data_IF_961220193987
#
_entry.id   IF_961220193987
#
_cell.length_a   1.000
_cell.length_b   1.000
_cell.length_c   1.000
_cell.angle_alpha   90.00
_cell.angle_beta   90.00
_cell.angle_gamma   90.00
#
_symmetry.space_group_name_H-M   'P 1'
#
loop_
_entity.id
_entity.type
_entity.pdbx_description
1 polymer ?
#
# COMPACT_ATOMS: atom_id res chain seq x y z
N UNK A 1 9.28 18.48 -15.51
CA UNK A 1 8.86 17.03 -16.12
C UNK A 1 7.44 16.59 -15.03
N UNK A 2 6.36 16.22 -15.46
CA UNK A 2 5.18 15.68 -14.26
C UNK A 2 5.61 14.63 -13.96
N UNK A 3 5.81 14.29 -12.69
CA UNK A 3 6.14 12.84 -11.83
C UNK A 3 4.33 12.09 -11.76
N UNK A 4 4.62 11.42 -12.81
CA UNK A 4 3.23 10.39 -12.90
C UNK A 4 3.39 9.57 -12.01
N UNK A 5 2.33 9.07 -11.10
CA UNK A 5 2.20 8.54 -10.12
C UNK A 5 1.65 7.55 -10.00
N UNK A 6 1.67 6.07 -10.10
CA UNK A 6 1.14 5.01 -9.79
C UNK A 6 0.66 4.18 -8.19
N UNK A 7 -0.64 3.43 -8.95
CA UNK A 7 -0.76 2.39 -7.57
C UNK A 7 -0.14 1.05 -7.61
N UNK A 8 1.33 0.84 -6.37
CA UNK A 8 1.86 -0.10 -6.67
C UNK A 8 1.16 -1.50 -5.68
N UNK A 9 0.80 -0.78 -4.50
CA UNK A 9 -0.54 -2.19 -3.74
C UNK A 9 -1.25 -1.21 -3.30
N UNK A 10 -2.62 -1.76 -2.62
CA UNK A 10 -3.55 -1.03 -2.33
C UNK A 10 -3.98 -2.09 -1.60
N UNK A 11 -4.10 -1.44 -0.04
CA UNK A 11 -4.60 -2.49 1.17
C UNK A 11 -5.76 -2.43 1.40
N UNK A 12 -6.88 -2.89 2.11
CA UNK A 12 -7.96 -2.50 2.80
C UNK A 12 -7.27 -2.80 4.18
N UNK A 13 -7.46 -1.87 4.84
CA UNK A 13 -8.08 -2.00 6.63
C UNK A 13 -8.87 -1.67 7.37
N UNK A 14 -9.25 -1.74 8.42
CA UNK A 14 -10.67 -1.70 8.91
C UNK A 14 -10.23 -0.19 9.30
N UNK A 15 -11.76 0.61 8.83
CA UNK A 15 -11.79 2.36 8.76
C UNK A 15 -11.08 2.71 7.53
N UNK A 16 -10.29 2.27 6.07
CA UNK A 16 -9.68 2.61 5.58
C UNK A 16 -9.03 2.09 4.59
N UNK A 17 -7.83 2.34 3.90
CA UNK A 17 -6.83 1.77 2.66
C UNK A 17 -5.47 2.39 3.15
N UNK A 18 -4.77 1.40 2.93
CA UNK A 18 -3.25 2.05 2.59
C UNK A 18 -2.88 1.32 1.36
N UNK A 19 -2.33 2.80 0.76
CA UNK A 19 -1.84 2.87 -0.70
C UNK A 19 -0.09 3.15 -0.55
N UNK A 20 0.09 2.06 -0.96
CA UNK A 20 1.73 2.50 -1.60
C UNK A 20 1.99 2.40 -2.86
N UNK A 21 2.30 3.55 -3.27
CA UNK A 21 2.28 4.12 -4.81
C UNK A 21 3.75 4.44 -5.03
N UNK A 22 3.94 4.31 -6.45
CA UNK A 22 5.78 4.59 -7.25
C UNK A 22 5.25 5.10 -8.40
N UNK A 23 6.51 5.87 -8.75
CA UNK A 23 6.85 6.82 -9.84
C UNK A 23 8.20 6.61 -10.61
N UNK A 24 8.10 6.19 -11.57
CA UNK A 24 8.88 6.13 -12.22
C UNK A 24 10.19 7.42 -12.66
N UNK A 25 11.55 7.32 -11.86
CA UNK A 25 12.01 8.34 -12.37
C UNK A 25 12.57 8.62 -13.74
N UNK A 26 13.60 9.38 -13.87
CA UNK A 26 13.78 9.33 -15.87
C UNK A 26 15.01 8.28 -16.38
N UNK A 27 15.89 8.04 -15.05
CA UNK A 27 16.71 6.70 -15.21
C UNK A 27 15.88 5.82 -15.15
N UNK A 28 14.41 5.27 -15.40
CA UNK A 28 14.07 4.39 -15.25
C UNK A 28 13.93 3.09 -13.68
N UNK A 29 13.91 3.86 -12.86
CA UNK A 29 14.61 3.59 -11.32
C UNK A 29 12.64 4.02 -10.83
N UNK A 30 12.48 3.27 -9.79
CA UNK A 30 11.20 3.59 -8.96
C UNK A 30 11.44 3.92 -7.81
N UNK A 31 10.77 5.56 -7.47
CA UNK A 31 10.59 6.16 -6.13
C UNK A 31 8.96 5.93 -5.87
N UNK A 32 9.28 5.61 -4.48
CA UNK A 32 7.59 5.11 -3.51
C UNK A 32 7.68 5.98 -2.34
N UNK A 33 6.17 5.80 -2.42
CA UNK A 33 5.87 6.26 -0.95
C UNK A 33 4.11 6.21 -0.50
N UNK A 34 4.75 5.87 0.83
CA UNK A 34 2.82 5.35 1.28
C UNK A 34 2.08 6.65 1.14
N UNK A 35 0.63 6.46 1.76
CA UNK A 35 -0.73 7.30 1.68
C UNK A 35 -1.38 6.30 2.09
N UNK A 36 -1.74 6.95 3.77
CA UNK A 36 -3.01 6.00 3.92
C UNK A 36 -4.29 7.58 3.80
N UNK A 37 -5.15 6.18 3.84
CA UNK A 37 -6.72 6.87 3.71
C UNK A 37 -7.55 6.49 4.58
N UNK A 38 -8.15 7.27 5.97
CA UNK A 38 -8.78 6.74 6.77
C UNK A 38 -10.40 7.73 7.08
N UNK A 39 -10.43 7.94 5.86
CA UNK A 39 -11.86 8.50 6.15
C UNK A 39 -13.13 7.70 6.71
N UNK A 40 -13.51 6.80 6.52
CA UNK A 40 -14.46 5.96 6.96
C UNK A 40 -14.36 6.06 9.12
N UNK A 41 -13.32 6.55 9.48
CA UNK A 41 -13.25 7.17 11.13
C UNK A 41 -13.42 8.68 11.01
N UNK A 42 -13.40 9.49 9.98
CA UNK A 42 -13.84 10.63 10.15
C UNK A 42 -15.16 10.77 10.53
N UNK A 43 -15.79 10.09 9.96
CA UNK A 43 -17.43 10.02 10.90
C UNK A 43 -17.55 9.62 12.55
N UNK A 44 -16.77 9.23 13.07
CA UNK A 44 -16.69 8.97 14.41
C UNK A 44 -15.72 9.88 15.40
N UNK A 45 -15.19 10.92 14.50
CA UNK A 45 -14.71 12.22 15.29
C UNK A 45 -15.08 13.47 15.29
N UNK A 46 -15.41 13.81 16.31
CA UNK A 46 -16.13 15.28 16.33
C UNK A 46 -15.47 15.90 16.32
N UNK A 47 -13.36 15.43 16.17
CA UNK A 47 -12.21 17.03 16.01
C UNK A 47 -11.95 17.72 15.15
N UNK A 48 -12.30 18.61 14.56
CA UNK A 48 -11.50 19.06 13.39
C UNK A 48 -10.06 18.71 13.22
N UNK A 49 -9.07 18.99 14.16
CA UNK A 49 -7.97 18.62 14.06
C UNK A 49 -7.88 16.77 13.63
N UNK A 50 -8.76 16.06 14.35
CA UNK A 50 -8.59 14.57 13.70
C UNK A 50 -8.53 14.74 12.15
N UNK A 51 -9.84 15.64 11.56
CA UNK A 51 -9.73 15.26 9.91
C UNK A 51 -8.43 15.75 9.19
N UNK A 52 -7.35 15.83 9.82
CA UNK A 52 -6.41 16.18 9.16
C UNK A 52 -5.74 14.97 9.37
N UNK A 53 -5.95 13.95 10.51
CA UNK A 53 -5.36 12.75 10.52
C UNK A 53 -5.81 12.00 9.43
N UNK A 54 -6.72 12.01 9.03
CA UNK A 54 -7.15 10.90 7.82
C UNK A 54 -6.49 10.70 6.46
N UNK A 55 -5.48 11.47 6.72
CA UNK A 55 -4.88 11.37 5.01
C UNK A 55 -3.41 11.80 5.08
N UNK A 56 -2.50 10.56 5.50
CA UNK A 56 -1.30 10.99 5.64
C UNK A 56 -0.23 10.59 4.61
N UNK A 57 0.76 10.89 4.31
CA UNK A 57 1.73 10.48 3.46
C UNK A 57 3.12 10.43 3.92
N UNK A 58 3.90 9.48 3.71
CA UNK A 58 5.13 9.17 4.07
C UNK A 58 6.36 9.78 3.52
N UNK A 59 7.65 10.04 3.66
CA UNK A 59 8.51 10.28 3.03
C UNK A 59 9.32 8.84 1.62
N UNK A 60 9.51 9.84 0.93
CA UNK A 60 9.99 8.93 -0.47
C UNK A 60 10.98 7.94 -0.24
N UNK A 61 11.07 6.53 -0.42
CA UNK A 61 11.87 5.93 -0.32
C UNK A 61 12.39 5.42 -2.07
N UNK A 62 13.48 5.00 -1.97
CA UNK A 62 14.27 4.41 -3.29
C UNK A 62 14.17 3.09 -3.16
N UNK A 63 14.24 1.92 -2.36
CA UNK A 63 14.48 0.62 -1.98
C UNK A 63 13.14 -0.38 -1.53
N UNK A 64 13.17 -1.64 -2.32
CA UNK A 64 11.74 -2.28 -2.20
C UNK A 64 11.53 -2.67 -0.90
N UNK A 65 12.70 -2.76 -0.38
CA UNK A 65 13.07 -3.68 1.05
C UNK A 65 12.43 -2.49 2.27
N UNK A 66 12.80 -1.30 1.69
CA UNK A 66 12.42 -0.39 2.67
C UNK A 66 10.71 -0.04 2.49
N UNK A 67 10.35 -0.14 1.21
CA UNK A 67 9.02 0.08 0.81
C UNK A 67 8.03 -0.39 1.52
N UNK A 68 8.56 -2.17 1.75
CA UNK A 68 7.48 -3.11 2.47
C UNK A 68 7.59 -2.89 3.86
N UNK A 69 8.77 -2.10 4.47
CA UNK A 69 8.81 -1.67 5.67
C UNK A 69 7.83 -0.50 6.17
N UNK A 70 7.91 0.52 5.36
CA UNK A 70 6.37 1.35 5.23
C UNK A 70 5.46 1.20 5.48
N UNK A 71 4.61 -0.03 4.93
CA UNK A 71 3.02 -0.82 5.21
C UNK A 71 2.97 -1.04 6.69
N UNK A 72 4.24 -1.62 7.59
CA UNK A 72 4.45 -1.77 8.93
C UNK A 72 4.42 -3.20 8.51
N UNK A 73 4.79 -3.63 9.60
CA UNK A 73 5.05 -5.11 10.28
C UNK A 73 4.02 -6.43 9.50
N UNK A 74 2.99 -6.35 10.14
CA UNK A 74 1.96 -6.97 9.73
C UNK A 74 1.14 -6.78 8.12
N UNK A 75 1.34 -6.06 7.21
CA UNK A 75 0.94 -5.61 6.34
C UNK A 75 0.14 -6.74 5.58
N UNK A 76 0.69 -7.60 5.32
CA UNK A 76 0.31 -9.17 4.32
C UNK A 76 -0.75 -9.60 4.93
N UNK A 77 -1.43 -9.05 6.46
CA UNK A 77 -2.84 -9.62 6.77
C UNK A 77 -3.96 -8.58 6.51
N UNK A 78 -3.25 -7.78 5.47
CA UNK A 78 -4.70 -6.92 5.25
C UNK A 78 -4.86 -7.55 4.11
N UNK A 79 -5.90 -7.46 3.38
CA UNK A 79 -6.80 -7.51 1.93
C UNK A 79 -6.16 -7.06 0.88
N UNK A 80 -5.94 -7.27 0.40
CA UNK A 80 -5.07 -6.99 -1.39
C UNK A 80 -6.34 -6.13 -1.62
N UNK A 81 -6.59 -5.38 -2.57
CA UNK A 81 -7.82 -4.99 -3.54
C UNK A 81 -6.98 -4.50 -5.12
N UNK A 82 -5.73 -4.32 -4.98
CA UNK A 82 -5.15 -3.95 -6.41
C UNK A 82 -3.35 -4.52 -6.36
N UNK A 83 -2.90 -4.84 -7.20
CA UNK A 83 -1.28 -4.69 -7.17
C UNK A 83 -0.94 -4.65 -8.84
N UNK A 84 0.07 -4.13 -8.54
CA UNK A 84 0.41 -3.46 -9.99
C UNK A 84 1.33 -4.90 -10.74
N UNK A 85 0.78 -4.57 -12.39
CA UNK A 85 1.89 -5.44 -12.97
C UNK A 85 2.80 -6.08 -13.06
N UNK A 86 3.72 -4.80 -12.49
CA UNK A 86 5.29 -5.04 -12.70
C UNK A 86 5.86 -5.65 -11.18
N UNK A 87 4.85 -5.67 -10.28
CA UNK A 87 4.80 -5.81 -8.94
C UNK A 87 4.01 -7.32 -8.66
N UNK A 88 3.74 -7.58 -9.21
CA UNK A 88 2.84 -8.88 -9.07
C UNK A 88 3.52 -10.15 -8.40
N UNK A 89 4.66 -10.45 -9.22
CA UNK A 89 5.66 -11.77 -8.52
C UNK A 89 6.38 -11.15 -7.28
N UNK A 90 7.08 -10.11 -6.96
CA UNK A 90 7.90 -9.83 -6.18
C UNK A 90 7.14 -10.10 -5.00
N UNK A 91 5.44 -9.09 -5.11
CA UNK A 91 5.06 -9.13 -3.79
C UNK A 91 4.22 -10.39 -3.20
N UNK A 92 3.66 -11.37 -4.75
CA UNK A 92 3.82 -12.79 -4.11
C UNK A 92 4.31 -13.51 -3.50
N UNK A 93 5.65 -13.52 -4.24
CA UNK A 93 6.86 -13.84 -3.32
C UNK A 93 7.53 -13.36 -2.21
N UNK A 94 7.45 -12.35 -1.97
CA UNK A 94 7.62 -11.52 -0.28
C UNK A 94 6.14 -12.15 0.79
N UNK A 95 5.06 -12.30 -0.09
CA UNK A 95 3.74 -12.32 1.56
C UNK A 95 3.29 -14.36 1.14
N UNK A 96 3.30 -15.02 -0.40
CA UNK A 96 3.38 -16.21 -0.03
C UNK A 96 3.54 -17.15 1.33
N UNK A 97 5.31 -17.13 1.78
CA UNK A 97 5.29 -17.65 3.02
C UNK A 97 4.95 -17.05 3.72
N UNK A 98 4.47 -16.02 3.94
CA UNK A 98 3.86 -15.22 5.58
C UNK A 98 2.46 -15.85 5.75
N UNK A 99 1.30 -16.37 4.73
CA UNK A 99 0.13 -16.01 4.98
C UNK A 99 -0.19 -17.03 5.51
N UNK A 100 -1.64 -17.48 5.99
CA UNK A 100 -2.27 -18.25 5.84
C UNK A 100 -3.58 -19.12 5.00
N UNK A 101 -3.72 -20.41 4.97
CA UNK A 101 -4.32 -20.93 3.74
C UNK A 101 -5.57 -19.96 3.62
N UNK A 102 -6.51 -19.92 4.86
CA UNK A 102 -7.68 -18.60 4.38
C UNK A 102 -7.23 -17.08 3.67
N UNK A 103 -5.94 -16.76 4.12
CA UNK A 103 -5.79 -15.66 3.51
C UNK A 103 -5.37 -15.64 1.98
N UNK A 104 -4.86 -16.69 1.62
CA UNK A 104 -4.52 -17.06 0.08
C UNK A 104 -5.43 -16.89 -1.08
N UNK A 105 -6.56 -17.15 -0.89
CA UNK A 105 -7.65 -16.42 -1.59
C UNK A 105 -8.19 -15.19 -1.73
N UNK A 106 -7.88 -14.32 -0.72
CA UNK A 106 -7.80 -13.12 -0.75
C UNK A 106 -6.73 -12.20 -1.89
N UNK A 107 -5.38 -12.81 -2.05
CA UNK A 107 -4.11 -12.80 -2.38
C UNK A 107 -4.30 -13.11 -3.90
N UNK A 108 -4.75 -14.36 -4.60
CA UNK A 108 -4.91 -15.05 -5.60
C UNK A 108 -5.65 -14.16 -6.73
N UNK A 109 -6.65 -13.67 -6.59
CA UNK A 109 -7.26 -12.49 -6.90
C UNK A 109 -7.09 -11.88 -7.45
N UNK A 110 -6.01 -10.93 -7.07
CA UNK A 110 -4.97 -9.82 -7.84
C UNK A 110 -3.90 -10.20 -8.21
N UNK A 111 -3.28 -11.43 -8.15
CA UNK A 111 -2.03 -11.69 -8.43
C UNK A 111 -2.29 -12.48 -10.25
N UNK A 112 -3.36 -13.48 -9.65
CA UNK A 112 -3.84 -13.72 -11.41
C UNK A 112 -4.11 -12.45 -12.43
#
# INVERSE_FOLDING_TARGET
MRQYWEDIIVLSGEGGRITLIGSKTSNGSWIFKKQTDETALADFFDDEDLSLLVHQQSSFVTGLDQVFTLLGRFWFRLRPLYIHPEFKKLIWETVAPKIEAHQLRYWEKVIQ
#
